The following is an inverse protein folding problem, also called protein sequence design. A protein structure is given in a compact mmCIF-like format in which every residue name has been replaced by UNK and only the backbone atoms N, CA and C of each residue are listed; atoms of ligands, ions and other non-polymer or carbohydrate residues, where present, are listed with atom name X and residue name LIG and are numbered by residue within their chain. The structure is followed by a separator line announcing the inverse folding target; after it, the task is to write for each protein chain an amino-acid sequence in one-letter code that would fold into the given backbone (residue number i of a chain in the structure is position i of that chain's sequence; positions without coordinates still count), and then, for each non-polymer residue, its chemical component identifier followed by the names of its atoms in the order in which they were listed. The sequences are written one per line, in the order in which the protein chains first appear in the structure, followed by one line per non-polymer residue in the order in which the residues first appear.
data_IF_716615257411
#
_entry.id   IF_716615257411
#
_cell.length_a   1.000
_cell.length_b   1.000
_cell.length_c   1.000
_cell.angle_alpha   90.00
_cell.angle_beta   90.00
_cell.angle_gamma   90.00
#
_symmetry.space_group_name_H-M   'P 1'
#
loop_
_entity.id
_entity.type
_entity.pdbx_description
1 polymer ?
#
# COMPACT_ATOMS: atom_id res chain seq x y z
N UNK A 1 -10.38 -31.91 53.64
CA UNK A 1 -11.64 -31.42 52.59
C UNK A 1 -11.47 -30.01 52.19
N UNK A 2 -10.26 -30.24 51.05
CA UNK A 2 -10.23 -29.03 50.06
C UNK A 2 -11.83 -28.99 49.24
N UNK A 3 -12.96 -27.92 48.62
CA UNK A 3 -12.99 -27.68 47.80
C UNK A 3 -12.65 -26.76 47.14
N UNK A 4 -11.78 -27.11 46.05
CA UNK A 4 -11.24 -25.95 44.92
C UNK A 4 -12.46 -25.88 44.61
N UNK A 5 -12.88 -24.54 44.16
CA UNK A 5 -14.18 -24.02 43.34
C UNK A 5 -13.42 -23.78 42.47
N UNK A 6 -13.56 -24.39 41.34
CA UNK A 6 -13.12 -24.53 40.21
C UNK A 6 -13.64 -23.73 39.36
N UNK A 7 -14.02 -22.42 39.33
CA UNK A 7 -14.55 -21.78 38.68
C UNK A 7 -13.82 -21.63 37.13
N UNK A 8 -14.89 -22.38 36.62
CA UNK A 8 -14.56 -22.26 34.78
C UNK A 8 -14.82 -21.22 34.52
N UNK A 9 -13.58 -19.94 34.01
CA UNK A 9 -13.00 -19.28 33.42
C UNK A 9 -13.87 -19.27 32.25
N UNK A 10 -14.47 -19.10 32.03
CA UNK A 10 -14.80 -19.32 30.11
C UNK A 10 -14.17 -18.50 29.60
N UNK A 11 -12.91 -18.79 28.98
CA UNK A 11 -11.92 -17.90 28.04
C UNK A 11 -12.46 -16.95 27.19
N UNK A 12 -12.61 -15.46 27.50
CA UNK A 12 -13.28 -14.82 26.24
C UNK A 12 -12.74 -14.39 25.22
N UNK A 13 -13.13 -14.34 24.17
CA UNK A 13 -12.64 -14.21 22.93
C UNK A 13 -11.15 -13.02 22.74
N UNK A 14 -12.03 -11.88 23.83
CA UNK A 14 -10.38 -10.97 24.31
C UNK A 14 -9.31 -11.44 24.68
N UNK A 15 -9.54 -12.66 26.30
CA UNK A 15 -8.15 -12.97 26.82
C UNK A 15 -7.30 -13.63 25.73
N UNK A 16 -7.53 -14.14 24.71
CA UNK A 16 -6.88 -14.64 23.56
C UNK A 16 -6.14 -13.40 22.56
N UNK A 17 -6.81 -12.16 22.69
CA UNK A 17 -5.92 -11.34 22.05
C UNK A 17 -4.67 -10.99 22.74
N UNK A 18 -3.94 -10.85 21.66
CA UNK A 18 -2.12 -10.40 22.46
C UNK A 18 -2.12 -9.05 23.02
N UNK A 19 -2.70 -8.87 24.55
CA UNK A 19 -2.28 -7.53 25.46
C UNK A 19 -0.35 -7.45 25.08
N UNK A 20 -0.35 -6.42 24.28
CA UNK A 20 0.83 -5.94 24.13
C UNK A 20 0.99 -4.47 25.12
N UNK A 21 2.47 -4.78 25.46
CA UNK A 21 2.47 -3.39 26.34
C UNK A 21 2.06 -2.05 25.49
N UNK A 22 2.22 -1.16 26.29
CA UNK A 22 1.27 0.22 25.62
C UNK A 22 3.05 0.77 25.13
N UNK A 23 4.34 0.79 25.14
CA UNK A 23 5.59 0.82 24.49
C UNK A 23 5.87 -0.31 23.36
N UNK A 24 5.48 -1.18 23.13
CA UNK A 24 5.38 -1.94 22.08
C UNK A 24 4.16 -1.51 21.09
N UNK A 25 3.18 -1.94 22.22
CA UNK A 25 1.58 -1.04 21.03
C UNK A 25 2.63 0.04 19.92
N UNK A 26 2.80 1.56 20.51
CA UNK A 26 3.23 2.13 20.17
C UNK A 26 4.27 1.85 18.98
N UNK A 27 5.63 1.62 19.38
CA UNK A 27 6.44 0.67 18.38
C UNK A 27 5.68 0.07 16.90
N UNK A 28 4.75 -0.23 16.90
CA UNK A 28 3.72 -1.19 15.96
C UNK A 28 2.95 -0.33 15.13
N UNK A 29 3.03 0.73 15.85
CA UNK A 29 1.89 2.03 15.08
C UNK A 29 2.74 2.90 14.33
N UNK A 30 4.32 2.87 15.02
CA UNK A 30 5.09 4.08 14.38
C UNK A 30 5.67 3.55 13.21
N UNK A 31 5.84 1.97 12.77
CA UNK A 31 6.52 0.96 12.34
C UNK A 31 5.36 0.29 10.76
N UNK A 32 4.30 0.68 11.68
CA UNK A 32 2.89 0.56 10.11
C UNK A 32 2.68 1.29 9.73
N UNK A 33 2.75 2.78 10.42
CA UNK A 33 3.14 4.40 10.28
C UNK A 33 4.33 4.77 8.74
N UNK A 34 5.16 4.73 8.97
CA UNK A 34 6.59 4.20 8.36
C UNK A 34 6.29 3.38 6.94
N UNK A 35 6.10 2.12 7.17
CA UNK A 35 5.70 1.13 6.21
C UNK A 35 4.43 1.63 4.93
N UNK A 36 3.20 2.37 5.74
CA UNK A 36 2.62 2.77 4.47
C UNK A 36 2.80 4.02 3.78
N UNK A 37 3.65 4.74 4.93
CA UNK A 37 3.95 5.97 4.21
C UNK A 37 5.60 5.59 3.18
N UNK A 38 6.10 4.90 3.14
CA UNK A 38 6.99 4.42 2.04
C UNK A 38 5.97 3.44 0.57
N UNK A 39 5.48 2.93 0.92
CA UNK A 39 4.80 2.09 -0.27
C UNK A 39 3.79 3.18 -0.60
N UNK A 40 3.48 3.62 -0.28
CA UNK A 40 2.31 4.60 -0.49
C UNK A 40 2.83 6.04 -1.44
N UNK A 41 4.02 5.87 -0.77
CA UNK A 41 4.86 7.16 -1.56
C UNK A 41 5.31 6.49 -3.25
N UNK A 42 6.11 5.23 -3.27
CA UNK A 42 6.44 4.44 -4.06
C UNK A 42 5.15 4.39 -5.28
N UNK A 43 4.05 4.01 -4.44
CA UNK A 43 3.05 3.95 -5.44
C UNK A 43 2.85 5.25 -5.72
N UNK A 44 2.23 6.50 -5.44
CA UNK A 44 2.59 7.82 -5.92
C UNK A 44 3.60 7.88 -7.28
N UNK A 45 4.88 7.90 -7.00
CA UNK A 45 6.33 7.92 -8.02
C UNK A 45 5.17 7.21 -9.31
N UNK A 46 5.42 6.10 -8.67
CA UNK A 46 4.75 4.78 -10.13
C UNK A 46 3.59 5.35 -11.01
N UNK A 47 2.65 5.86 -10.01
CA UNK A 47 1.59 6.30 -11.19
C UNK A 47 1.92 7.68 -12.01
N UNK A 48 2.55 8.86 -11.33
CA UNK A 48 3.31 9.87 -11.44
C UNK A 48 4.05 9.31 -13.02
N UNK A 49 4.90 8.11 -13.65
CA UNK A 49 5.53 8.08 -14.28
C UNK A 49 4.56 7.38 -15.47
N UNK A 50 3.78 6.86 -15.05
CA UNK A 50 2.69 5.98 -15.83
C UNK A 50 1.63 7.53 -16.33
N UNK A 51 1.20 8.41 -15.79
CA UNK A 51 0.25 9.49 -16.16
C UNK A 51 1.12 10.53 -17.06
N UNK A 52 2.20 10.39 -16.83
CA UNK A 52 3.44 11.34 -17.78
C UNK A 52 4.22 10.15 -19.08
N UNK A 53 3.70 8.91 -19.13
CA UNK A 53 4.55 8.04 -20.16
C UNK A 53 4.04 8.92 -21.98
N UNK A 54 2.96 8.74 -22.15
CA UNK A 54 2.47 9.64 -23.15
C UNK A 54 2.79 10.58 -23.46
N UNK A 55 3.09 11.77 -22.58
CA UNK A 55 3.85 12.99 -22.66
C UNK A 55 5.20 13.24 -23.09
N UNK A 56 5.89 11.92 -22.35
CA UNK A 56 7.10 11.64 -22.79
C UNK A 56 7.49 10.59 -23.96
N UNK A 57 6.39 9.86 -24.35
CA UNK A 57 6.81 9.39 -25.54
C UNK A 57 6.53 10.38 -26.81
N UNK A 58 5.12 11.56 -27.16
CA UNK A 58 5.36 12.87 -27.89
C UNK A 58 6.41 13.72 -27.85
N UNK A 59 7.16 13.38 -26.81
CA UNK A 59 8.87 14.56 -27.16
C UNK A 59 9.62 13.77 -27.18
N UNK A 60 9.70 12.74 -27.44
CA UNK A 60 10.84 11.64 -27.62
C UNK A 60 11.03 11.29 -29.55
N UNK A 61 9.53 11.28 -29.78
CA UNK A 61 9.29 11.00 -31.01
C UNK A 61 9.61 12.67 -31.96
N UNK A 62 9.10 13.51 -31.27
CA UNK A 62 9.14 15.16 -31.78
C UNK A 62 10.74 15.44 -32.03
N UNK A 63 11.43 15.18 -30.71
CA UNK A 63 12.92 15.17 -30.97
C UNK A 63 13.76 14.47 -32.00
N UNK A 64 12.70 13.17 -32.23
CA UNK A 64 13.85 12.03 -33.09
C UNK A 64 12.94 12.56 -34.63
N UNK A 65 12.05 13.92 -34.90
CA UNK A 65 11.62 13.80 -36.50
C UNK A 65 12.73 14.74 -36.45
N UNK A 66 12.58 15.89 -35.62
CA UNK A 66 13.90 17.27 -35.90
C UNK A 66 15.00 16.75 -35.90
N UNK A 67 15.72 15.53 -35.47
CA UNK A 67 16.90 15.24 -35.50
C UNK A 67 17.48 14.82 -37.00
N UNK A 68 15.90 13.81 -37.19
CA UNK A 68 16.34 13.05 -38.39
C UNK A 68 16.24 14.17 -39.75
N UNK A 69 15.26 15.02 -39.38
CA UNK A 69 15.37 16.73 -40.75
C UNK A 69 16.44 17.13 -40.63
N UNK A 70 17.03 17.41 -39.35
CA UNK A 70 18.34 18.32 -39.52
C UNK A 70 19.72 16.96 -39.95
N UNK A 71 20.04 15.85 -40.51
CA UNK A 71 20.70 15.11 -40.95
C UNK A 71 21.31 14.53 -39.63
N UNK A 72 20.95 14.27 -38.46
CA UNK A 72 21.85 14.06 -37.34
C UNK A 72 22.22 12.78 -37.66
N UNK A 73 21.49 11.58 -38.13
CA UNK A 73 21.36 10.34 -38.28
C UNK A 73 20.16 9.77 -39.69
N UNK A 74 20.52 8.69 -40.21
CA UNK A 74 19.66 8.09 -41.53
C UNK A 74 18.62 7.61 -40.91
N UNK A 75 17.88 7.20 -41.71
CA UNK A 75 16.61 6.46 -41.69
C UNK A 75 16.56 5.53 -40.94
N UNK A 76 17.30 4.69 -41.15
CA UNK A 76 17.21 3.47 -40.17
C UNK A 76 17.54 3.58 -38.65
N UNK A 77 18.75 4.62 -37.92
CA UNK A 77 18.38 5.06 -37.05
C UNK A 77 17.09 5.64 -36.25
N UNK A 78 16.37 6.32 -37.37
CA UNK A 78 14.94 6.97 -36.99
C UNK A 78 13.94 6.22 -36.87
N UNK A 79 14.11 4.90 -37.71
CA UNK A 79 12.63 3.81 -37.12
C UNK A 79 13.11 2.78 -35.96
N UNK A 80 14.51 2.71 -35.57
CA UNK A 80 15.27 2.04 -34.41
C UNK A 80 14.63 2.86 -32.70
N UNK A 81 14.88 3.74 -33.37
CA UNK A 81 14.74 5.26 -31.91
C UNK A 81 13.18 5.37 -31.76
N UNK A 82 12.22 5.12 -32.92
CA UNK A 82 11.12 4.93 -32.82
C UNK A 82 9.99 4.16 -32.02
N UNK A 83 10.51 2.69 -32.59
CA UNK A 83 10.42 1.51 -32.11
C UNK A 83 10.93 1.45 -30.24
N UNK A 84 11.94 1.70 -30.48
CA UNK A 84 12.36 2.00 -29.12
C UNK A 84 11.72 3.10 -27.87
N UNK A 85 11.65 4.18 -28.69
CA UNK A 85 10.79 5.04 -27.68
C UNK A 85 9.35 4.38 -27.89
N UNK A 86 8.77 3.76 -28.27
CA UNK A 86 7.39 3.42 -28.28
C UNK A 86 7.09 2.11 -27.08
N UNK A 87 8.16 1.31 -27.20
CA UNK A 87 8.46 0.17 -26.45
C UNK A 87 8.96 0.80 -24.75
N UNK A 88 9.37 1.94 -25.08
CA UNK A 88 9.69 2.81 -23.32
C UNK A 88 8.39 3.36 -23.01
N UNK A 89 7.66 4.02 -23.67
CA UNK A 89 6.40 4.10 -23.23
C UNK A 89 5.06 3.35 -22.65
N UNK A 90 5.16 2.36 -23.51
CA UNK A 90 4.23 0.94 -22.69
C UNK A 90 5.05 0.17 -21.56
N UNK A 91 6.28 0.43 -21.47
CA UNK A 91 7.22 0.13 -20.08
C UNK A 91 6.84 0.70 -18.97
N UNK A 92 6.79 2.53 -19.12
CA UNK A 92 6.48 3.24 -18.15
C UNK A 92 4.97 3.22 -18.05
N UNK A 93 4.48 3.34 -18.71
CA UNK A 93 2.74 2.86 -18.22
C UNK A 93 2.23 1.70 -17.74
N UNK A 94 2.67 0.43 -18.35
CA UNK A 94 2.44 -1.01 -17.48
C UNK A 94 3.55 -0.92 -15.86
N UNK A 95 4.52 -0.45 -15.74
CA UNK A 95 5.13 -0.67 -14.76
C UNK A 95 4.01 0.06 -13.05
N UNK A 96 3.41 0.71 -13.51
CA UNK A 96 2.23 1.09 -12.53
C UNK A 96 1.27 0.03 -11.98
N UNK A 97 1.44 -1.08 -13.02
CA UNK A 97 0.06 -2.20 -12.03
C UNK A 97 1.34 -2.95 -11.77
N UNK A 98 2.19 -3.30 -12.17
CA UNK A 98 3.70 -4.45 -11.05
C UNK A 98 3.71 -3.90 -9.93
N UNK A 99 4.17 -2.48 -10.04
CA UNK A 99 4.74 -2.06 -8.55
C UNK A 99 3.55 -1.22 -7.41
N UNK A 100 2.36 -0.77 -8.43
CA UNK A 100 1.02 -0.44 -7.45
C UNK A 100 0.68 -2.20 -7.02
N UNK A 101 0.48 -2.97 -7.34
CA UNK A 101 0.52 -4.18 -7.06
C UNK A 101 1.51 -4.63 -5.81
N UNK A 102 2.48 -4.80 -5.83
CA UNK A 102 3.74 -4.44 -4.78
C UNK A 102 3.43 -3.38 -3.64
N UNK A 103 3.14 -2.43 -4.09
CA UNK A 103 2.53 -1.41 -2.95
C UNK A 103 1.92 -1.21 -2.22
N UNK A 104 0.64 -1.62 -2.91
CA UNK A 104 -0.52 -2.06 -1.83
C UNK A 104 -0.65 -3.10 -1.08
N UNK A 105 0.06 -3.93 -1.33
CA UNK A 105 0.08 -5.41 -0.60
C UNK A 105 1.29 -4.79 0.40
N UNK A 106 2.16 -3.87 0.40
CA UNK A 106 3.34 -3.17 1.67
C UNK A 106 2.21 -2.39 2.06
N UNK A 107 0.90 -1.43 1.98
CA UNK A 107 0.93 -0.27 2.36
C UNK A 107 -0.97 -1.52 3.52
N UNK A 108 -1.16 -2.60 3.19
CA UNK A 108 -2.14 -3.22 3.73
C UNK A 108 -1.09 -3.88 4.96
N UNK A 109 -0.10 -4.43 5.03
CA UNK A 109 0.94 -4.89 5.92
C UNK A 109 1.42 -3.90 6.78
N UNK A 110 1.23 -2.57 6.67
CA UNK A 110 1.69 -1.65 7.38
C UNK A 110 0.39 -1.32 7.91
N UNK A 111 -0.69 -1.25 7.26
CA UNK A 111 -2.43 -0.83 8.01
C UNK A 111 -2.62 -1.88 8.96
N UNK A 112 -2.07 -3.40 8.69
CA UNK A 112 -2.86 -4.35 9.72
C UNK A 112 -1.61 -4.27 11.04
N UNK A 113 -0.41 -3.79 11.11
CA UNK A 113 0.56 -3.05 12.18
C UNK A 113 -0.53 -2.31 12.83
N UNK A 114 -0.99 -1.06 12.13
CA UNK A 114 -1.72 -0.16 12.67
C UNK A 114 -2.45 -0.28 13.71
N UNK A 115 -3.47 -1.31 12.74
CA UNK A 115 -4.74 -1.96 13.39
C UNK A 115 -4.38 -3.13 14.64
N UNK A 116 -3.05 -4.06 14.76
CA UNK A 116 -2.95 -4.30 15.73
C UNK A 116 -2.37 -3.41 17.20
N UNK A 117 -1.77 -2.65 16.96
CA UNK A 117 -1.44 -1.60 17.61
C UNK A 117 -3.01 -0.46 18.19
N UNK A 118 -3.83 -0.74 17.91
CA UNK A 118 -5.38 0.17 17.88
C UNK A 118 -6.04 -0.80 19.15
N UNK A 119 -6.10 -2.40 18.27
CA UNK A 119 -6.52 -3.15 19.45
C UNK A 119 -5.83 -3.46 20.87
N UNK A 120 -4.48 -3.24 20.73
CA UNK A 120 -3.68 -3.34 21.95
C UNK A 120 -4.10 -2.45 22.55
N UNK A 121 -4.24 -1.08 22.35
CA UNK A 121 -4.53 -0.08 23.08
C UNK A 121 -6.03 -0.09 23.41
N UNK A 122 -6.91 -0.31 22.83
CA UNK A 122 -8.34 -1.04 23.22
C UNK A 122 -8.78 -1.66 24.07
N UNK A 123 -7.55 -2.78 24.50
CA UNK A 123 -7.86 -3.66 25.41
C UNK A 123 -7.01 -3.59 26.78
N UNK A 124 -6.35 -2.40 26.82
CA UNK A 124 -5.74 -1.99 27.74
C UNK A 124 -5.99 -1.26 29.05
N UNK A 125 -6.50 -1.84 30.15
CA UNK A 125 -7.19 -1.78 30.98
C UNK A 125 -6.46 0.09 32.29
N UNK A 126 -5.05 -0.19 31.78
CA UNK A 126 -4.70 1.27 32.06
C UNK A 126 -5.09 2.58 31.40
N UNK A 127 -6.01 2.88 30.49
CA UNK A 127 -6.86 3.29 30.00
C UNK A 127 -8.21 3.96 30.16
N UNK A 128 -8.42 4.59 30.08
CA UNK A 128 -10.27 5.10 30.20
C UNK A 128 -11.23 4.34 29.75
N UNK A 129 -12.01 4.00 30.06
CA UNK A 129 -12.88 3.52 28.99
C UNK A 129 -13.62 4.44 27.51
N UNK A 130 -13.34 5.78 28.16
CA UNK A 130 -13.76 6.38 26.58
C UNK A 130 -12.74 6.32 25.53
N UNK A 131 -11.49 6.20 26.30
CA UNK A 131 -10.86 6.40 24.82
C UNK A 131 -10.46 5.04 24.57
N UNK A 132 -10.43 4.00 25.54
CA UNK A 132 -10.43 2.45 25.07
C UNK A 132 -11.49 2.30 23.94
N UNK A 133 -12.78 3.16 24.09
CA UNK A 133 -14.00 3.09 22.65
C UNK A 133 -13.51 3.93 21.40
N UNK A 134 -12.69 4.44 22.07
CA UNK A 134 -11.90 5.35 20.62
C UNK A 134 -11.05 4.58 20.18
N UNK A 135 -10.40 3.99 20.80
CA UNK A 135 -9.09 3.29 20.03
C UNK A 135 -9.57 1.96 19.33
N UNK A 136 -10.98 1.18 19.61
CA UNK A 136 -11.70 0.17 19.02
C UNK A 136 -12.46 0.52 17.94
N UNK A 137 -12.90 2.08 17.92
CA UNK A 137 -13.99 2.69 16.80
C UNK A 137 -12.72 2.44 15.57
N UNK A 138 -11.35 3.40 15.69
CA UNK A 138 -10.42 3.91 14.66
C UNK A 138 -9.95 2.44 14.27
N UNK A 139 -9.77 0.97 15.44
CA UNK A 139 -9.47 0.15 14.87
C UNK A 139 -9.91 -0.58 13.69
N UNK A 140 -11.44 -0.76 14.19
CA UNK A 140 -12.50 -1.33 13.16
C UNK A 140 -12.67 -0.08 11.60
N UNK A 141 -12.77 0.96 11.95
CA UNK A 141 -12.53 1.82 10.65
C UNK A 141 -11.32 1.88 9.41
N UNK A 142 -10.07 1.45 10.56
CA UNK A 142 -9.16 1.19 9.74
C UNK A 142 -9.27 -0.11 8.83
N UNK A 143 -9.29 -1.17 10.00
CA UNK A 143 -9.92 -2.55 9.31
C UNK A 143 -10.84 -2.21 8.20
N UNK A 144 -11.92 -2.02 7.99
CA UNK A 144 -13.12 -1.36 7.50
C UNK A 144 -12.61 -1.21 6.24
N UNK A 145 -11.54 -0.01 6.14
CA UNK A 145 -10.82 0.31 4.73
C UNK A 145 -10.14 -0.39 4.49
N UNK A 146 -8.76 -1.32 5.11
CA UNK A 146 -8.64 -2.31 4.52
C UNK A 146 -9.36 -3.42 3.89
N UNK A 147 -10.70 -3.99 4.61
CA UNK A 147 -11.42 -5.04 3.55
C UNK A 147 -11.71 -4.24 2.30
N UNK A 148 -12.46 -3.14 2.54
CA UNK A 148 -12.91 -2.34 1.42
C UNK A 148 -11.65 -2.41 0.25
N UNK A 149 -10.44 -2.03 0.37
CA UNK A 149 -9.72 -1.71 -0.57
C UNK A 149 -8.78 -3.10 -0.89
N UNK A 150 -8.73 -4.39 -0.04
CA UNK A 150 -8.46 -5.34 -0.75
C UNK A 150 -9.60 -6.48 -1.42
N UNK A 151 -10.52 -5.97 -1.36
CA UNK A 151 -11.78 -6.83 -1.97
C UNK A 151 -12.25 -6.24 -2.91
N UNK A 152 -11.81 -5.04 -3.72
CA UNK A 152 -12.42 -3.87 -4.51
C UNK A 152 -11.31 -3.69 -5.44
N UNK A 153 -9.80 -3.54 -5.06
CA UNK A 153 -8.77 -3.50 -5.91
C UNK A 153 -8.51 -4.69 -6.90
N UNK A 154 -8.57 -5.90 -6.14
CA UNK A 154 -8.54 -7.21 -6.78
C UNK A 154 -9.53 -7.60 -8.44
N UNK A 155 -10.52 -6.69 -8.61
CA UNK A 155 -11.76 -7.34 -9.15
C UNK A 155 -11.15 -6.73 -10.68
N UNK A 156 -10.27 -5.85 -11.08
CA UNK A 156 -10.10 -5.62 -12.27
C UNK A 156 -8.51 -5.24 -12.64
N UNK A 157 -8.14 -6.61 -13.54
CA UNK A 157 -7.13 -7.01 -14.88
C UNK A 157 -8.41 -7.48 -15.78
N UNK A 158 -9.22 -6.12 -16.41
CA UNK A 158 -9.78 -6.60 -18.05
C UNK A 158 -8.70 -6.40 -18.82
N UNK A 159 -7.65 -7.15 -19.33
CA UNK A 159 -7.05 -7.88 -20.43
C UNK A 159 -8.59 -7.15 -21.88
N UNK A 160 -8.45 -5.89 -22.46
CA UNK A 160 -9.34 -5.45 -23.66
C UNK A 160 -8.46 -6.06 -24.71
#
# INVERSE_FOLDING_TARGET
METEDKTDRKIKLYDLLPIMDKEKATKFLIYGLLVAIIFGTILMISKSISDNAYTWFLIENQQNEMNYMQGLYGYNDYVEKLARTELLYYWMDFQVVIVGNIAKIGVNIGLFFIVVAFFSFALNDQFDEKSRRIYLILASAILFVIMVTTFFAQISVQIS
#
